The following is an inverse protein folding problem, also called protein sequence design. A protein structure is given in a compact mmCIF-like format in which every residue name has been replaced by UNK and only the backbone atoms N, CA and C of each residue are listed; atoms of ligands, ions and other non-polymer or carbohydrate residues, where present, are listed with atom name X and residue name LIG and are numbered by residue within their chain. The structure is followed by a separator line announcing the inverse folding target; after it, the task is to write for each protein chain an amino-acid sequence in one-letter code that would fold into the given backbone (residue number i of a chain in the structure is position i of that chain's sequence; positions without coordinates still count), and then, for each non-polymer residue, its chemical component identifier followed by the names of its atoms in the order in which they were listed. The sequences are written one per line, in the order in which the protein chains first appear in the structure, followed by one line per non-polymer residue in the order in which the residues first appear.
data_IF_138610403114
#
_entry.id   IF_138610403114
#
_cell.length_a   1.000
_cell.length_b   1.000
_cell.length_c   1.000
_cell.angle_alpha   90.00
_cell.angle_beta   90.00
_cell.angle_gamma   90.00
#
_symmetry.space_group_name_H-M   'P 1'
#
loop_
_entity.id
_entity.type
_entity.pdbx_description
1 polymer ?
#
# COMPACT_ATOMS: atom_id res chain seq x y z
N UNK A 1 -2.39 25.83 18.63
CA UNK A 1 -1.46 24.81 18.12
C UNK A 1 -1.10 25.48 17.02
N UNK A 2 0.49 25.30 17.68
CA UNK A 2 1.12 26.30 16.88
C UNK A 2 0.98 25.63 14.88
N UNK A 3 1.17 26.99 14.21
CA UNK A 3 0.95 26.56 12.88
C UNK A 3 1.38 25.49 11.83
N UNK A 4 3.20 25.97 12.84
CA UNK A 4 4.80 25.64 12.17
C UNK A 4 4.12 23.55 12.43
N UNK A 5 3.63 23.17 13.70
CA UNK A 5 3.39 21.92 13.48
C UNK A 5 2.81 21.13 12.80
N UNK A 6 1.67 21.81 12.46
CA UNK A 6 0.73 21.56 11.74
C UNK A 6 0.97 20.94 10.31
N UNK A 7 1.85 22.30 9.83
CA UNK A 7 2.25 22.11 8.44
C UNK A 7 2.87 21.19 8.50
N UNK A 8 4.23 21.42 9.34
CA UNK A 8 5.20 20.18 9.18
C UNK A 8 5.04 18.53 9.39
N UNK A 9 3.50 18.20 9.89
CA UNK A 9 3.21 17.36 10.35
C UNK A 9 2.32 16.28 9.13
N UNK A 10 1.63 17.24 8.73
CA UNK A 10 1.14 16.88 7.36
C UNK A 10 2.08 16.71 6.03
N UNK A 11 3.27 16.91 6.40
CA UNK A 11 4.33 16.48 5.14
C UNK A 11 5.01 15.17 5.51
N UNK A 12 4.72 14.87 6.88
CA UNK A 12 5.23 13.50 7.17
C UNK A 12 4.81 12.15 6.94
N UNK A 13 3.42 12.35 6.80
CA UNK A 13 2.85 10.86 6.19
C UNK A 13 2.88 10.84 4.93
N UNK A 14 3.31 12.22 3.58
CA UNK A 14 3.09 12.11 2.59
C UNK A 14 4.74 12.01 2.03
N UNK A 15 5.19 11.67 3.10
CA UNK A 15 7.26 11.50 2.46
C UNK A 15 7.39 10.13 3.20
N UNK A 16 6.47 9.63 4.33
CA UNK A 16 7.18 8.49 5.04
C UNK A 16 6.37 7.34 4.56
N UNK A 17 5.36 7.15 4.01
CA UNK A 17 4.56 6.47 3.22
C UNK A 17 4.72 6.24 2.23
N UNK A 18 4.98 6.92 1.21
CA UNK A 18 5.94 6.31 -0.58
C UNK A 18 6.92 5.55 0.04
N UNK A 19 7.73 6.40 0.44
CA UNK A 19 9.14 5.69 1.37
C UNK A 19 9.10 4.14 1.50
N UNK A 20 7.99 4.00 2.56
CA UNK A 20 7.96 2.60 2.82
C UNK A 20 7.27 1.68 1.37
N UNK A 21 6.56 2.23 1.25
CA UNK A 21 6.05 1.16 -0.14
C UNK A 21 7.13 0.75 -1.23
N UNK A 22 8.02 2.16 -1.51
CA UNK A 22 9.10 1.67 -2.37
C UNK A 22 9.89 0.94 -2.14
N UNK A 23 10.10 0.87 -0.99
CA UNK A 23 11.29 -0.40 0.14
C UNK A 23 10.63 -1.47 -0.11
N UNK A 24 9.38 -1.93 0.31
CA UNK A 24 8.31 -2.72 -0.11
C UNK A 24 8.80 -3.59 -1.20
N UNK A 25 8.26 -2.70 -2.66
CA UNK A 25 8.41 -2.94 -4.03
C UNK A 25 9.49 -3.41 -4.14
N UNK A 26 10.70 -2.58 -3.92
CA UNK A 26 12.05 -2.68 -4.49
C UNK A 26 12.81 -4.15 -3.87
N UNK A 27 11.99 -4.85 -2.44
CA UNK A 27 12.19 -5.89 -1.76
C UNK A 27 11.86 -6.98 -2.24
N UNK A 28 10.44 -6.78 -2.96
CA UNK A 28 10.07 -7.87 -3.50
C UNK A 28 10.59 -8.52 -5.01
N UNK A 29 10.51 -6.95 -5.54
CA UNK A 29 11.31 -6.82 -6.75
C UNK A 29 13.25 -7.69 -6.34
N UNK A 30 13.61 -7.43 -5.63
CA UNK A 30 15.37 -7.76 -5.42
C UNK A 30 15.15 -9.65 -5.04
N UNK A 31 14.40 -9.98 -4.29
CA UNK A 31 14.00 -11.25 -3.81
C UNK A 31 13.11 -12.10 -4.69
N UNK A 32 12.18 -11.48 -5.93
CA UNK A 32 11.78 -12.13 -6.24
C UNK A 32 10.63 -13.07 -5.89
N UNK A 33 10.22 -12.52 -4.92
CA UNK A 33 9.39 -13.83 -3.75
C UNK A 33 8.49 -12.76 -2.78
N UNK A 34 6.57 -12.81 -2.80
CA UNK A 34 6.24 -11.91 -2.24
C UNK A 34 5.51 -12.56 -0.78
N UNK A 35 6.69 -13.35 -0.57
CA UNK A 35 6.45 -14.19 0.57
C UNK A 35 6.64 -13.33 2.11
N UNK A 36 5.20 -13.10 2.83
CA UNK A 36 4.96 -12.97 3.52
C UNK A 36 4.29 -11.61 3.60
N UNK A 37 3.71 -11.49 1.75
CA UNK A 37 3.51 -10.20 1.62
C UNK A 37 2.01 -10.53 1.39
N UNK A 38 0.54 -9.77 2.20
CA UNK A 38 -0.46 -10.15 1.99
C UNK A 38 -0.79 -9.03 0.68
N UNK A 39 -0.90 -9.67 -0.93
CA UNK A 39 -2.00 -9.35 -2.07
C UNK A 39 -3.09 -8.62 -1.47
N UNK A 40 -4.09 -9.18 -0.51
CA UNK A 40 -5.41 -8.40 -0.23
C UNK A 40 -5.14 -6.91 0.66
N UNK A 41 -4.23 -6.95 1.43
CA UNK A 41 -4.02 -6.21 2.47
C UNK A 41 -3.27 -4.90 1.60
N UNK A 42 -2.80 -5.18 0.53
CA UNK A 42 -1.65 -4.44 -0.20
C UNK A 42 -3.41 -3.59 -1.00
N UNK A 43 -3.85 -4.21 -1.74
CA UNK A 43 -5.07 -3.58 -2.60
C UNK A 43 -6.09 -3.02 -1.81
N UNK A 44 -6.38 -2.76 -0.60
CA UNK A 44 -6.84 -2.76 0.43
C UNK A 44 -6.40 -0.90 0.82
N UNK A 45 -5.31 -0.87 0.78
CA UNK A 45 -4.95 0.13 0.79
C UNK A 45 -4.45 1.19 -0.26
N UNK A 46 -4.72 0.58 -1.30
CA UNK A 46 -4.45 1.30 -2.70
C UNK A 46 -6.24 1.76 -2.71
N UNK A 47 -6.84 1.20 -2.46
CA UNK A 47 -8.34 1.37 -2.41
C UNK A 47 -8.50 2.56 -1.02
N UNK A 48 -7.82 2.44 -0.09
CA UNK A 48 -7.89 3.60 0.92
C UNK A 48 -6.83 5.00 0.45
N UNK A 49 -6.14 4.96 -0.18
CA UNK A 49 -5.33 5.64 -0.39
C UNK A 49 -6.12 6.91 -1.68
N UNK A 50 -6.88 5.94 -2.45
CA UNK A 50 -7.62 6.46 -3.66
C UNK A 50 -9.05 6.82 -2.74
N UNK A 51 -9.46 6.68 -1.85
CA UNK A 51 -10.59 7.05 -0.97
C UNK A 51 -9.89 8.53 -0.28
N UNK A 52 -9.21 8.14 0.16
CA UNK A 52 -8.41 9.46 1.42
C UNK A 52 -8.43 10.49 -0.18
N UNK A 53 -7.46 10.53 -1.22
CA UNK A 53 -7.31 11.42 -1.87
C UNK A 53 -9.18 12.04 -2.49
N UNK A 54 -9.98 11.44 -2.28
CA UNK A 54 -11.42 11.88 -3.10
C UNK A 54 -12.07 12.70 -1.52
N UNK A 55 -11.25 12.40 -0.41
CA UNK A 55 -12.29 12.47 0.77
C UNK A 55 -11.01 14.31 0.90
N UNK A 56 -9.92 14.19 0.45
CA UNK A 56 -9.39 15.79 1.07
C UNK A 56 -9.46 16.69 0.00
N UNK A 57 -10.69 16.20 -1.29
CA UNK A 57 -10.97 17.62 -2.15
C UNK A 57 -10.04 18.31 -2.67
N UNK A 58 -8.73 17.78 -2.50
CA UNK A 58 -7.48 18.44 -2.73
C UNK A 58 -7.20 17.87 -4.27
N UNK A 59 -7.84 17.94 -5.26
CA UNK A 59 -7.75 17.22 -6.63
C UNK A 59 -6.51 18.00 -7.08
N UNK A 60 -6.07 19.14 -7.08
CA UNK A 60 -5.12 20.03 -7.95
C UNK A 60 -4.12 19.89 -7.16
N UNK A 61 -3.53 19.57 -6.10
CA UNK A 61 -2.50 19.40 -5.07
C UNK A 61 -1.93 18.52 -5.01
N UNK A 62 -0.06 18.87 -5.67
CA UNK A 62 0.85 17.93 -6.33
C UNK A 62 0.93 16.98 -4.68
N UNK A 63 1.14 17.43 -3.61
CA UNK A 63 0.88 16.87 -2.36
C UNK A 63 0.00 15.33 -1.79
N UNK A 64 -1.42 15.86 -2.49
CA UNK A 64 -2.20 15.16 -2.67
C UNK A 64 -2.00 13.90 -3.73
N UNK A 65 -1.61 14.42 -5.01
CA UNK A 65 -1.99 13.71 -6.12
C UNK A 65 -0.26 12.75 -5.54
N UNK A 66 0.90 13.13 -5.44
CA UNK A 66 2.39 12.11 -5.10
C UNK A 66 1.98 11.71 -3.81
N UNK A 67 1.18 12.10 -2.81
CA UNK A 67 1.22 11.36 -1.60
C UNK A 67 0.23 10.39 -1.21
N UNK A 68 -0.79 10.27 -2.17
CA UNK A 68 -2.40 9.61 -2.20
C UNK A 68 -2.01 8.96 -3.60
N UNK A 69 -2.10 9.16 -4.61
CA UNK A 69 -2.39 8.49 -5.50
C UNK A 69 -0.93 7.89 -6.05
N UNK A 70 0.13 8.29 -6.15
CA UNK A 70 1.33 7.43 -6.01
C UNK A 70 1.61 6.10 -5.49
N UNK A 71 0.85 6.33 -4.16
CA UNK A 71 1.36 5.01 -3.01
C UNK A 71 0.07 4.48 -3.70
N UNK A 72 -1.10 4.54 -4.20
CA UNK A 72 -2.23 4.23 -4.51
C UNK A 72 -1.70 3.08 -5.95
N UNK A 73 -1.00 3.81 -6.65
CA UNK A 73 -0.43 3.36 -7.72
C UNK A 73 1.00 1.73 -7.22
N UNK A 74 1.69 1.90 -6.29
CA UNK A 74 3.00 1.46 -5.60
C UNK A 74 1.53 -0.14 -4.86
N UNK A 75 0.81 0.79 -4.23
CA UNK A 75 -0.18 -0.15 -3.45
C UNK A 75 -1.05 -1.35 -4.52
N UNK A 76 -0.93 -1.05 -5.54
CA UNK A 76 -2.06 -1.96 -6.57
C UNK A 76 -0.46 -2.65 -7.57
N UNK A 77 0.65 -2.10 -7.46
CA UNK A 77 1.34 -2.63 -7.99
C UNK A 77 2.33 -4.26 -6.84
N UNK A 78 2.21 -3.64 -6.04
CA UNK A 78 2.91 -4.57 -4.83
C UNK A 78 1.40 -5.78 -4.62
N UNK A 79 0.32 -5.59 -4.58
CA UNK A 79 -0.69 -6.11 -4.82
C UNK A 79 -0.73 -7.48 -5.78
N UNK A 80 -0.63 -7.19 -6.99
CA UNK A 80 -0.66 -7.73 -8.56
C UNK A 80 0.48 -8.40 -7.94
N UNK A 81 2.05 -8.25 -8.00
CA UNK A 81 2.51 -9.04 -7.59
C UNK A 81 3.11 -10.35 -6.93
N UNK A 82 2.32 -9.55 -5.58
CA UNK A 82 2.17 -10.91 -4.55
C UNK A 82 0.98 -11.66 -4.85
N UNK A 83 -0.04 -11.58 -5.72
CA UNK A 83 -1.06 -12.46 -6.18
C UNK A 83 -0.27 -13.24 -7.18
N UNK A 84 -0.20 -12.48 -8.77
CA UNK A 84 0.65 -13.53 -9.29
C UNK A 84 1.87 -14.46 -9.06
N UNK A 85 2.86 -13.97 -7.57
CA UNK A 85 3.81 -14.49 -7.14
C UNK A 85 3.28 -16.16 -6.81
N UNK A 86 1.75 -15.79 -6.07
CA UNK A 86 1.34 -17.03 -5.03
C UNK A 86 0.19 -17.62 -5.90
N UNK A 87 -0.48 -17.24 -6.78
CA UNK A 87 -2.00 -17.86 -7.35
C UNK A 87 -1.15 -19.09 -7.35
N UNK A 88 -0.52 -20.03 -6.46
CA UNK A 88 -0.81 -21.24 -6.24
C UNK A 88 -1.16 -21.83 -5.10
N UNK A 89 -1.02 -21.24 -3.88
CA UNK A 89 -1.71 -21.86 -3.00
C UNK A 89 -2.19 -20.91 -1.86
N UNK A 90 -3.79 -21.00 -1.74
CA UNK A 90 -4.43 -21.00 -1.15
C UNK A 90 -5.90 -21.44 -1.68
N UNK A 91 -5.90 -22.85 -1.35
CA UNK A 91 -7.01 -23.57 -0.68
C UNK A 91 -6.60 -24.18 0.62
N UNK A 92 -7.35 -23.48 1.76
CA UNK A 92 -7.31 -23.79 2.71
C UNK A 92 -7.51 -25.77 2.85
N UNK A 93 -6.47 -26.04 3.14
CA UNK A 93 -6.71 -27.76 3.74
C UNK A 93 -7.43 -27.69 4.87
N UNK A 94 -8.61 -27.36 5.50
CA UNK A 94 -9.04 -27.25 6.72
C UNK A 94 -8.67 -28.89 6.95
N UNK A 95 -7.58 -29.37 8.29
CA UNK A 95 -7.61 -30.38 8.37
C UNK A 95 -8.75 -30.91 8.85
N UNK A 96 -8.89 -32.30 8.06
CA UNK A 96 -10.57 -33.39 8.38
C UNK A 96 -10.06 -33.86 9.82
N UNK A 97 -11.20 -33.06 10.69
CA UNK A 97 -10.82 -33.62 12.14
C UNK A 97 -11.62 -34.96 12.02
N UNK A 98 -11.12 -35.80 11.71
CA UNK A 98 -11.54 -37.11 11.99
C UNK A 98 -11.46 -37.30 13.81
N UNK A 99 -13.08 -37.42 14.52
CA UNK A 99 -13.29 -37.96 15.59
C UNK A 99 -14.90 -38.03 15.67
#
# INVERSE_FOLDING_TARGET
MNATVVSLSGWLPAVIIPMATLIQLTDIFKRRSAAGVSWLTWFLFGIANIGLYVYTEKYGSIQSIVGLLGPASLDFAIAFLAFFSYGGNSSGTEPATDA
#
